data_IF_304878199551
#
_entry.id   IF_304878199551
#
_cell.length_a   1.000
_cell.length_b   1.000
_cell.length_c   1.000
_cell.angle_alpha   90.00
_cell.angle_beta   90.00
_cell.angle_gamma   90.00
#
_symmetry.space_group_name_H-M   'P 1'
#
loop_
_entity.id
_entity.type
_entity.pdbx_description
1 polymer ?
#
# COMPACT_ATOMS: atom_id res chain seq x y z
N UNK A 1 9.45 -13.72 9.82
CA UNK A 1 10.14 -12.13 10.12
C UNK A 1 9.29 -11.45 9.44
N UNK A 2 8.88 -10.17 9.38
CA UNK A 2 7.77 -9.06 8.81
C UNK A 2 8.36 -9.74 7.31
N UNK A 3 7.44 -9.03 6.41
CA UNK A 3 8.22 -9.32 4.67
C UNK A 3 7.43 -7.79 4.28
N UNK A 4 7.73 -7.27 3.18
CA UNK A 4 7.40 -6.59 2.07
C UNK A 4 5.70 -6.18 1.94
N UNK A 5 4.94 -5.18 2.69
CA UNK A 5 3.72 -5.27 2.90
C UNK A 5 3.04 -5.56 3.84
N UNK A 6 3.77 -6.87 4.84
CA UNK A 6 3.17 -6.76 5.88
C UNK A 6 2.58 -5.22 6.99
N UNK A 7 1.87 -5.13 7.35
CA UNK A 7 1.05 -4.57 8.95
C UNK A 7 1.84 -5.03 10.19
N UNK A 8 2.49 -3.91 10.57
CA UNK A 8 3.53 -4.45 12.05
C UNK A 8 3.17 -3.99 13.00
N UNK A 9 3.11 -4.18 14.28
CA UNK A 9 3.66 -3.19 15.20
C UNK A 9 4.70 -2.67 15.44
N UNK A 10 5.55 -1.34 15.56
CA UNK A 10 6.70 -1.29 16.43
C UNK A 10 6.30 -0.35 17.90
N UNK A 11 7.18 -0.95 19.00
CA UNK A 11 6.92 -0.97 20.24
C UNK A 11 6.16 0.16 21.01
N UNK A 12 5.51 1.00 20.32
CA UNK A 12 3.96 1.70 20.60
C UNK A 12 3.32 1.42 20.28
N UNK A 13 2.91 0.47 19.97
CA UNK A 13 1.82 -0.22 19.57
C UNK A 13 1.25 0.04 18.33
N UNK A 14 1.58 0.90 17.81
CA UNK A 14 1.19 1.94 16.84
C UNK A 14 1.53 0.78 15.22
N UNK A 15 0.62 0.57 14.41
CA UNK A 15 0.53 -0.14 13.18
C UNK A 15 1.07 0.60 12.44
N UNK A 16 1.70 -0.08 11.35
CA UNK A 16 2.97 0.63 10.07
C UNK A 16 2.87 -0.40 9.02
N UNK A 17 3.14 0.30 7.51
CA UNK A 17 3.87 -1.01 6.58
C UNK A 17 4.53 -0.85 6.47
N UNK A 18 5.72 -2.43 6.31
CA UNK A 18 6.76 -2.40 5.62
C UNK A 18 6.69 -2.14 3.90
N UNK A 19 7.62 -0.95 3.50
CA UNK A 19 7.84 -0.90 2.59
C UNK A 19 9.06 -1.00 1.82
N UNK A 20 9.89 -1.53 2.71
CA UNK A 20 11.55 -1.53 2.05
C UNK A 20 12.43 -2.95 3.34
N UNK A 21 12.81 -3.74 2.56
CA UNK A 21 13.94 -4.08 3.50
C UNK A 21 15.12 -3.54 3.04
N UNK A 22 16.41 -3.36 4.40
CA UNK A 22 17.68 -3.17 3.81
C UNK A 22 18.14 -3.58 4.76
N UNK A 23 19.63 -3.99 4.54
CA UNK A 23 20.74 -4.63 4.68
C UNK A 23 21.20 -3.78 5.86
N UNK A 24 21.67 -4.32 7.20
CA UNK A 24 22.23 -3.24 8.12
C UNK A 24 23.85 -3.97 8.67
N UNK A 25 24.67 -2.85 9.20
CA UNK A 25 25.71 -2.59 9.55
C UNK A 25 25.99 -3.68 10.48
N UNK A 26 24.95 -4.31 10.84
CA UNK A 26 25.74 -5.45 12.03
C UNK A 26 25.48 -6.82 11.35
N UNK A 27 24.83 -6.69 9.97
CA UNK A 27 24.64 -7.75 9.25
C UNK A 27 23.04 -8.54 9.07
N UNK A 28 22.23 -7.72 10.24
CA UNK A 28 20.66 -8.07 9.61
C UNK A 28 20.13 -6.84 9.15
N UNK A 29 18.73 -6.51 8.95
CA UNK A 29 18.08 -6.33 8.17
C UNK A 29 17.01 -5.14 9.07
N UNK A 30 17.28 -3.78 8.21
CA UNK A 30 16.09 -2.94 8.62
C UNK A 30 14.86 -2.96 8.13
N UNK A 31 13.61 -2.60 8.52
CA UNK A 31 12.23 -1.92 7.62
C UNK A 31 12.34 -0.64 7.73
N UNK A 32 12.19 0.13 6.32
CA UNK A 32 11.68 1.30 6.42
C UNK A 32 10.36 1.05 6.43
N UNK A 33 9.50 1.72 7.48
CA UNK A 33 8.14 1.52 7.95
C UNK A 33 7.32 2.95 7.43
N UNK A 34 6.22 3.29 7.06
CA UNK A 34 5.31 3.92 6.63
C UNK A 34 3.81 4.07 7.54
N UNK A 35 3.61 5.30 7.64
CA UNK A 35 1.98 5.11 8.31
C UNK A 35 1.56 6.05 7.76
N UNK A 36 -0.04 6.23 7.06
CA UNK A 36 -0.81 6.64 6.72
C UNK A 36 -1.45 7.92 7.95
N UNK A 37 -1.32 9.20 7.72
CA UNK A 37 -1.88 10.33 8.38
C UNK A 37 -3.50 10.87 8.14
N UNK A 38 -4.34 11.11 9.07
CA UNK A 38 -5.57 11.86 8.28
C UNK A 38 -5.94 13.12 7.92
N UNK A 39 -4.45 13.77 7.32
CA UNK A 39 -4.15 14.42 6.56
C UNK A 39 -3.73 14.49 5.38
N UNK A 40 -3.72 13.11 4.96
CA UNK A 40 -2.87 12.58 3.63
C UNK A 40 -1.75 12.35 3.63
N UNK A 41 -0.76 13.09 4.59
CA UNK A 41 0.72 12.42 4.62
C UNK A 41 0.90 11.36 5.46
N UNK A 42 2.51 10.79 5.21
CA UNK A 42 2.70 9.45 5.88
C UNK A 42 4.07 9.84 6.78
N UNK A 43 3.66 9.42 7.46
CA UNK A 43 4.66 9.22 8.65
C UNK A 43 5.84 8.27 8.32
N UNK A 44 7.06 8.35 8.01
CA UNK A 44 7.93 7.26 7.96
C UNK A 44 9.20 7.36 9.08
N UNK A 45 9.27 5.83 9.49
CA UNK A 45 10.50 5.64 10.28
C UNK A 45 11.69 4.27 9.99
N UNK A 46 12.25 4.30 10.40
CA UNK A 46 13.68 3.09 10.16
C UNK A 46 13.65 2.57 11.27
N UNK A 47 13.08 0.96 11.33
CA UNK A 47 13.50 0.03 12.77
C UNK A 47 13.92 -1.10 12.54
N UNK A 48 15.02 -2.15 13.17
CA UNK A 48 15.48 -3.15 12.96
C UNK A 48 14.42 -4.08 12.79
N UNK A 49 14.42 -5.10 11.62
CA UNK A 49 13.28 -5.66 11.06
C UNK A 49 13.35 -6.37 12.71
N UNK A 50 14.40 -6.97 13.49
CA UNK A 50 14.28 -8.12 14.30
C UNK A 50 12.99 -7.97 15.56
N UNK A 51 12.94 -6.47 15.70
CA UNK A 51 12.03 -5.87 16.36
C UNK A 51 10.37 -6.12 16.46
N UNK A 52 10.13 -6.44 15.14
CA UNK A 52 8.70 -5.99 14.59
C UNK A 52 7.77 -7.31 14.69
N UNK A 53 6.81 -7.24 15.43
CA UNK A 53 5.38 -7.86 15.12
C UNK A 53 4.67 -7.50 13.81
N UNK A 54 4.53 -8.80 13.24
CA UNK A 54 3.65 -8.55 12.33
C UNK A 54 2.36 -8.72 12.54
N UNK A 55 1.63 -7.67 12.28
CA UNK A 55 -0.07 -7.94 13.07
C UNK A 55 -0.91 -8.64 12.11
N UNK A 56 -0.63 -8.35 10.55
CA UNK A 56 -1.14 -8.36 9.47
C UNK A 56 -0.27 -9.43 7.89
N UNK A 57 -0.61 -10.24 7.88
CA UNK A 57 0.19 -10.19 6.19
C UNK A 57 -1.10 -9.99 4.84
N UNK A 58 -1.05 -9.00 4.47
CA UNK A 58 -2.00 -8.78 3.46
C UNK A 58 -2.17 -9.65 2.30
N UNK A 59 -3.51 -10.07 1.53
CA UNK A 59 -3.48 -10.94 0.69
C UNK A 59 -5.08 -10.70 0.33
N UNK A 60 -5.05 -10.51 -1.50
CA UNK A 60 -5.95 -10.52 -2.01
C UNK A 60 -5.96 -11.72 -3.72
N UNK A 61 -7.40 -11.53 -3.98
CA UNK A 61 -7.59 -12.69 -4.84
C UNK A 61 -7.71 -11.67 -6.17
N UNK A 62 -6.82 -12.06 -7.20
CA UNK A 62 -7.37 -11.60 -8.57
C UNK A 62 -8.58 -11.66 -9.13
N UNK A 63 -9.10 -10.40 -9.47
CA UNK A 63 -10.60 -10.01 -9.89
C UNK A 63 -11.09 -9.58 -8.34
N UNK A 64 -10.59 -9.42 -7.28
CA UNK A 64 -11.50 -8.54 -6.02
C UNK A 64 -11.20 -6.84 -6.23
N UNK A 65 -12.43 -6.61 -6.16
CA UNK A 65 -13.25 -5.14 -6.21
C UNK A 65 -12.28 -4.50 -5.27
N UNK A 66 -11.38 -3.25 -5.18
CA UNK A 66 -10.47 -2.66 -4.84
C UNK A 66 -10.30 -1.20 -5.91
N UNK A 67 -9.94 -0.23 -4.42
CA UNK A 67 -10.07 1.33 -4.51
C UNK A 67 -8.73 1.60 -4.55
N UNK A 68 -8.33 2.30 -5.32
CA UNK A 68 -6.62 3.73 -5.24
C UNK A 68 -7.07 4.89 -5.51
N UNK A 69 -6.69 6.03 -4.05
CA UNK A 69 -6.76 6.93 -4.25
C UNK A 69 -8.24 7.11 -4.59
N UNK A 70 -9.34 6.38 -3.94
CA UNK A 70 -10.56 6.36 -4.26
C UNK A 70 -11.45 6.16 -5.53
N UNK A 71 -10.58 5.68 -6.27
CA UNK A 71 -10.50 5.00 -7.73
C UNK A 71 -10.83 4.00 -7.67
N UNK A 72 -12.05 3.08 -8.44
CA UNK A 72 -12.13 1.70 -8.45
C UNK A 72 -11.63 0.99 -9.05
N UNK A 73 -10.88 -0.37 -8.81
CA UNK A 73 -9.95 -1.27 -10.21
C UNK A 73 -10.63 -2.71 -9.71
N UNK A 74 -10.07 -3.52 -10.31
CA UNK A 74 -9.60 -4.91 -9.80
C UNK A 74 -8.39 -5.29 -9.41
N UNK A 75 -8.11 -6.41 -8.46
CA UNK A 75 -6.88 -6.62 -7.89
C UNK A 75 -6.54 -7.60 -9.09
N UNK A 76 -4.93 -7.72 -9.38
CA UNK A 76 -4.30 -8.44 -10.80
C UNK A 76 -3.66 -9.43 -9.66
N UNK A 77 -2.87 -9.12 -8.57
CA UNK A 77 -1.79 -9.79 -8.18
C UNK A 77 -0.60 -8.53 -7.45
N UNK A 78 0.35 -9.75 -7.01
CA UNK A 78 1.39 -9.02 -5.53
C UNK A 78 2.57 -9.15 -6.61
N UNK A 79 3.92 -8.43 -6.44
CA UNK A 79 4.91 -8.99 -6.44
C UNK A 79 5.73 -8.26 -5.67
N UNK A 80 6.61 -8.79 -4.67
CA UNK A 80 7.26 -7.78 -3.85
C UNK A 80 6.75 -6.74 -3.45
N UNK A 81 5.37 -7.40 -2.50
CA UNK A 81 4.90 -6.01 -1.60
C UNK A 81 4.29 -5.01 -2.33
N UNK A 82 4.34 -5.10 -3.96
CA UNK A 82 3.62 -4.36 -4.34
C UNK A 82 1.88 -5.03 -5.29
N UNK A 83 1.37 -4.72 -4.80
CA UNK A 83 -0.06 -4.59 -5.66
C UNK A 83 -0.16 -4.07 -7.10
N UNK A 84 -1.02 -4.78 -7.77
CA UNK A 84 -1.07 -4.26 -8.99
C UNK A 84 -2.61 -4.14 -9.02
N UNK A 85 -3.28 -3.14 -9.54
CA UNK A 85 -4.28 -2.85 -9.65
C UNK A 85 -5.12 -2.54 -11.07
N UNK A 86 -6.22 -3.20 -11.60
CA UNK A 86 -6.40 -2.36 -13.01
C UNK A 86 -7.79 -1.09 -12.69
N UNK A 87 -7.09 0.15 -12.78
CA UNK A 87 -8.76 0.53 -12.61
C UNK A 87 -9.22 0.95 -14.12
N UNK A 88 -10.23 1.35 -14.07
CA UNK A 88 -11.66 1.09 -14.93
C UNK A 88 -11.32 2.43 -15.61
N UNK A 89 -11.65 2.21 -16.95
CA UNK A 89 -11.59 3.29 -17.84
C UNK A 89 -12.47 4.19 -17.38
N UNK A 90 -12.59 5.47 -17.54
CA UNK A 90 -13.02 7.23 -16.84
C UNK A 90 -13.44 8.01 -18.01
N UNK A 91 -14.27 8.78 -17.61
CA UNK A 91 -14.55 10.11 -18.29
C UNK A 91 -14.52 11.16 -17.27
N UNK A 92 -13.66 12.05 -17.50
CA UNK A 92 -13.65 13.33 -16.71
C UNK A 92 -14.47 14.49 -17.98
N UNK A 93 -15.02 15.52 -17.20
CA UNK A 93 -15.41 16.81 -17.16
C UNK A 93 -14.60 17.54 -17.31
N UNK A 94 -13.99 18.63 -18.37
CA UNK A 94 -13.56 19.58 -17.87
C UNK A 94 -14.21 20.43 -18.00
N UNK A 95 -13.02 21.94 -17.04
CA UNK A 95 -14.10 23.24 -16.63
C UNK A 95 -14.62 23.92 -18.01
N UNK A 96 -14.19 23.69 -19.13
CA UNK A 96 -15.49 24.10 -20.41
C UNK A 96 -15.93 22.81 -21.02
N UNK A 97 -16.38 22.41 -19.91
CA UNK A 97 -17.61 21.22 -20.20
C UNK A 97 -17.41 20.33 -21.46
N UNK A 98 -16.42 20.18 -21.99
CA UNK A 98 -15.92 18.97 -22.86
C UNK A 98 -15.47 17.70 -21.90
N UNK A 99 -15.67 15.85 -22.46
CA UNK A 99 -15.07 15.22 -21.97
C UNK A 99 -13.71 14.95 -22.19
N UNK A 100 -13.35 14.09 -21.51
CA UNK A 100 -11.55 13.41 -21.61
C UNK A 100 -11.92 12.16 -20.81
N UNK A 101 -11.56 11.04 -22.36
CA UNK A 101 -11.92 9.76 -21.54
C UNK A 101 -9.72 9.42 -21.12
N UNK A 102 -9.73 8.89 -19.95
CA UNK A 102 -8.66 8.01 -19.34
C UNK A 102 -9.11 6.98 -19.76
N UNK A 103 -8.49 6.00 -20.59
CA UNK A 103 -8.71 4.49 -20.73
C UNK A 103 -8.11 4.22 -19.61
N UNK A 104 -8.49 2.43 -19.37
CA UNK A 104 -7.66 1.46 -18.32
C UNK A 104 -6.60 1.31 -18.08
N UNK A 105 -5.98 1.78 -16.69
CA UNK A 105 -4.57 1.83 -16.27
C UNK A 105 -4.13 1.27 -15.08
N UNK A 106 -2.85 0.31 -15.18
CA UNK A 106 -2.39 -0.11 -14.25
C UNK A 106 -2.05 0.53 -12.85
N UNK A 107 -2.76 0.46 -11.51
CA UNK A 107 -2.12 1.07 -10.80
C UNK A 107 -1.02 0.61 -9.80
N UNK A 108 0.29 1.07 -9.32
CA UNK A 108 1.25 0.23 -8.54
C UNK A 108 1.33 0.89 -6.96
N UNK A 109 0.97 -0.01 -5.78
CA UNK A 109 0.62 0.42 -4.64
C UNK A 109 1.44 -0.77 -3.53
N UNK A 110 1.67 -0.38 -2.45
CA UNK A 110 2.41 -1.61 -1.48
C UNK A 110 0.84 -2.18 -0.98
N UNK A 111 0.94 -3.44 -1.03
CA UNK A 111 -0.52 -4.27 -0.62
C UNK A 111 -0.47 -3.57 0.69
N UNK A 112 0.18 -3.74 1.46
CA UNK A 112 -0.55 -3.27 3.42
C UNK A 112 -1.30 -1.73 3.38
N UNK A 113 -0.66 -0.73 2.29
CA UNK A 113 -1.33 0.78 1.96
C UNK A 113 -2.71 -0.16 1.22
N UNK A 114 -2.56 -0.69 0.61
CA UNK A 114 -4.21 -1.22 -0.41
C UNK A 114 -5.25 -1.70 0.51
N UNK A 115 -5.17 -2.28 1.19
CA UNK A 115 -5.60 -3.01 2.73
C UNK A 115 -6.29 -1.99 3.43
N UNK A 116 -5.06 -0.85 3.98
CA UNK A 116 -5.63 0.54 4.57
C UNK A 116 -6.68 1.08 4.14
N UNK A 117 -6.89 1.92 2.45
CA UNK A 117 -6.97 1.87 1.60
C UNK A 117 -8.58 2.05 1.80
N UNK A 118 -8.99 0.12 1.71
CA UNK A 118 -9.56 -0.42 1.21
C UNK A 118 -10.44 -1.16 2.64
N UNK A 119 -9.90 -0.54 3.96
CA UNK A 119 -10.61 -0.95 4.87
C UNK A 119 -11.65 0.33 5.32
N UNK A 120 -12.27 0.92 4.70
CA UNK A 120 -13.08 2.33 4.82
C UNK A 120 -14.70 1.20 5.38
N UNK A 121 -14.10 1.51 6.88
CA UNK A 121 -15.39 1.22 7.93
C UNK A 121 -16.46 1.75 7.41
#
# INVERSE_FOLDING_TARGET
MAQLGDIVISGSGLKWVVVELIGNAHGGQDARLIRPSDDGRFTGILKDLSGLIVAESPSFQPGDSVTVNGLKGGYLGTENGIARVLLAERRMTTKSGAFIGLDAAVARISIGLLVLENRKL
#
